data_IF_360285945359
#
_entry.id   IF_360285945359
#
_cell.length_a   1.000
_cell.length_b   1.000
_cell.length_c   1.000
_cell.angle_alpha   90.00
_cell.angle_beta   90.00
_cell.angle_gamma   90.00
#
_symmetry.space_group_name_H-M   'P 1'
#
loop_
_entity.id
_entity.type
_entity.pdbx_description
1 polymer ?
#
# COMPACT_ATOMS: atom_id res chain seq x y z
N UNK A 1 1.70 -20.28 -29.66
CA UNK A 1 0.27 -20.19 -29.05
C UNK A 1 0.67 -18.59 -27.85
N UNK A 2 0.95 -17.66 -28.91
CA UNK A 2 1.11 -16.59 -28.01
C UNK A 2 0.13 -15.60 -28.49
N UNK A 3 -0.85 -15.17 -27.53
CA UNK A 3 -1.51 -13.55 -27.41
C UNK A 3 -2.45 -13.73 -26.52
N UNK A 4 -2.35 -13.39 -25.80
CA UNK A 4 -3.02 -13.38 -24.25
C UNK A 4 -2.24 -12.03 -23.16
N UNK A 5 -2.03 -10.74 -23.63
CA UNK A 5 -1.35 -9.98 -22.60
C UNK A 5 -1.36 -8.56 -23.09
N UNK A 6 -2.24 -8.13 -24.29
CA UNK A 6 -2.45 -7.13 -24.71
C UNK A 6 -3.93 -6.74 -24.56
N UNK A 7 -4.84 -5.72 -24.23
CA UNK A 7 -5.94 -5.05 -23.75
C UNK A 7 -6.60 -5.30 -23.00
N UNK A 8 -6.32 -4.75 -21.71
CA UNK A 8 -6.46 -4.30 -20.64
C UNK A 8 -6.98 -2.99 -20.69
N UNK A 9 -7.74 -2.66 -21.33
CA UNK A 9 -8.22 -0.90 -21.67
C UNK A 9 -7.54 -0.09 -20.73
N UNK A 10 -6.40 1.04 -20.55
CA UNK A 10 -5.39 2.06 -20.10
C UNK A 10 -7.05 2.64 -19.78
N UNK A 11 -7.27 2.81 -18.59
CA UNK A 11 -7.95 3.90 -18.00
C UNK A 11 -7.58 4.76 -18.15
N UNK A 12 -8.05 6.11 -18.94
CA UNK A 12 -7.67 7.17 -18.69
C UNK A 12 -7.77 8.01 -17.48
N UNK A 13 -7.03 8.49 -17.13
CA UNK A 13 -6.98 9.40 -15.80
C UNK A 13 -8.05 10.46 -15.95
N UNK A 14 -8.92 11.36 -15.24
CA UNK A 14 -9.82 12.06 -15.27
C UNK A 14 -9.36 13.05 -15.54
N UNK A 15 -8.11 13.80 -14.92
CA UNK A 15 -6.97 14.49 -14.97
C UNK A 15 -6.89 14.97 -16.72
N UNK A 16 -6.46 13.61 -17.20
CA UNK A 16 -5.35 13.72 -18.69
C UNK A 16 -6.93 14.41 -19.50
N UNK A 17 -8.43 13.61 -19.00
CA UNK A 17 -9.38 13.87 -20.28
C UNK A 17 -9.52 15.37 -19.40
N UNK A 18 -9.72 15.80 -19.01
CA UNK A 18 -9.48 17.60 -18.08
C UNK A 18 -8.70 18.19 -19.18
N UNK A 19 -7.70 17.89 -18.81
CA UNK A 19 -6.07 18.56 -19.91
C UNK A 19 -6.37 18.47 -21.56
N UNK A 20 -7.16 17.23 -21.97
CA UNK A 20 -7.34 17.37 -23.47
C UNK A 20 -8.33 18.55 -23.63
N UNK A 21 -9.27 18.34 -22.85
CA UNK A 21 -10.93 19.00 -22.84
C UNK A 21 -10.25 20.91 -22.88
N UNK A 22 -9.59 21.04 -21.92
CA UNK A 22 -8.80 22.25 -22.08
C UNK A 22 -7.80 22.56 -23.04
N UNK A 23 -7.14 21.74 -23.60
CA UNK A 23 -6.60 22.15 -24.53
C UNK A 23 -7.63 22.41 -26.22
N UNK A 24 -8.57 21.76 -26.17
CA UNK A 24 -9.65 21.68 -26.95
C UNK A 24 -10.39 23.08 -26.58
N UNK A 25 -10.55 23.56 -25.98
CA UNK A 25 -11.13 24.67 -25.88
C UNK A 25 -10.32 26.21 -26.31
N UNK A 26 -8.95 26.06 -25.53
CA UNK A 26 -7.97 26.35 -25.97
C UNK A 26 -8.03 26.87 -27.52
N UNK A 27 -7.59 26.20 -27.79
CA UNK A 27 -7.58 25.34 -29.58
C UNK A 27 -8.81 26.18 -30.36
N UNK A 28 -10.20 26.28 -29.95
CA UNK A 28 -11.13 26.73 -30.35
C UNK A 28 -11.07 28.50 -30.21
N UNK A 29 -11.04 28.43 -28.90
CA UNK A 29 -10.65 29.79 -28.81
C UNK A 29 -9.23 30.72 -29.25
N UNK A 30 -8.58 30.12 -29.69
CA UNK A 30 -7.26 30.91 -30.03
C UNK A 30 -7.97 31.07 -32.18
N UNK A 31 -8.77 30.05 -32.76
CA UNK A 31 -9.21 30.31 -33.92
C UNK A 31 -10.04 31.51 -33.68
N UNK A 32 -10.98 31.52 -32.71
CA UNK A 32 -11.85 32.55 -33.05
C UNK A 32 -11.08 34.07 -33.44
N UNK A 33 -10.16 34.20 -33.52
CA UNK A 33 -9.58 35.67 -33.95
C UNK A 33 -9.40 35.68 -35.21
N UNK A 34 -8.88 34.74 -35.72
CA UNK A 34 -8.83 34.14 -37.08
C UNK A 34 -9.73 33.83 -37.63
N UNK A 35 -11.57 33.45 -37.62
CA UNK A 35 -12.89 33.75 -37.94
C UNK A 35 -13.23 35.58 -37.79
N UNK A 36 -12.45 36.38 -37.45
CA UNK A 36 -12.94 37.73 -37.77
C UNK A 36 -12.33 38.03 -38.60
N UNK A 37 -11.42 37.74 -39.10
CA UNK A 37 -10.98 38.49 -40.62
C UNK A 37 -12.06 37.59 -41.91
N UNK A 38 -11.91 39.00 -42.41
CA UNK A 38 -12.97 38.79 -43.24
C UNK A 38 -12.30 38.02 -44.87
N UNK A 39 -12.83 37.30 -44.10
CA UNK A 39 -12.57 35.81 -45.76
C UNK A 39 -13.38 35.75 -47.06
N UNK A 40 -13.66 36.59 -47.43
CA UNK A 40 -14.44 37.17 -48.16
C UNK A 40 -14.46 36.31 -50.00
N UNK A 41 -13.44 35.78 -50.04
CA UNK A 41 -13.21 34.66 -51.08
C UNK A 41 -13.37 33.56 -50.83
N UNK A 42 -13.91 32.45 -51.27
CA UNK A 42 -14.26 30.59 -51.21
C UNK A 42 -13.09 30.37 -50.85
N UNK A 43 -11.86 30.91 -51.75
CA UNK A 43 -10.62 30.50 -52.31
C UNK A 43 -9.42 30.42 -50.53
N UNK A 44 -10.09 31.70 -50.39
CA UNK A 44 -9.06 32.05 -49.28
C UNK A 44 -9.86 31.42 -47.78
N UNK A 45 -11.26 31.29 -48.17
CA UNK A 45 -11.97 30.75 -47.03
C UNK A 45 -11.40 29.40 -46.80
N UNK A 46 -11.21 28.42 -47.72
CA UNK A 46 -10.83 26.90 -47.96
C UNK A 46 -9.92 26.86 -47.86
N UNK A 47 -8.53 28.03 -47.97
CA UNK A 47 -7.22 27.56 -47.54
C UNK A 47 -7.24 27.77 -46.13
N UNK A 48 -7.63 29.03 -45.68
CA UNK A 48 -7.84 28.80 -44.31
C UNK A 48 -8.23 28.23 -43.35
N UNK A 49 -9.16 27.49 -43.88
CA UNK A 49 -9.91 26.38 -43.07
C UNK A 49 -8.63 25.28 -42.95
N UNK A 50 -8.50 24.92 -44.01
CA UNK A 50 -7.11 24.18 -44.12
C UNK A 50 -6.25 24.28 -43.10
N UNK A 51 -5.51 25.53 -43.28
CA UNK A 51 -4.15 25.51 -42.45
C UNK A 51 -4.89 25.97 -40.72
N UNK A 52 -6.17 25.86 -40.63
CA UNK A 52 -6.87 26.10 -39.11
C UNK A 52 -6.35 24.30 -38.58
N UNK A 53 -7.30 23.71 -39.23
CA UNK A 53 -7.09 22.21 -38.89
C UNK A 53 -5.74 21.46 -39.12
N UNK A 54 -4.63 22.18 -39.88
CA UNK A 54 -3.74 21.52 -40.09
C UNK A 54 -2.83 21.41 -38.89
N UNK A 55 -3.23 23.26 -38.19
CA UNK A 55 -2.55 23.26 -36.93
C UNK A 55 -2.67 22.79 -35.61
N UNK A 56 -4.33 22.81 -35.71
CA UNK A 56 -4.93 22.13 -34.88
C UNK A 56 -4.51 20.83 -34.66
N UNK A 57 -4.74 19.59 -35.72
CA UNK A 57 -3.94 18.01 -35.70
C UNK A 57 -2.88 18.23 -35.33
N UNK A 58 -1.49 18.98 -35.27
CA UNK A 58 -0.10 19.27 -35.10
C UNK A 58 -0.67 19.42 -33.60
N UNK A 59 -1.13 20.04 -33.22
CA UNK A 59 -0.97 20.53 -31.92
C UNK A 59 -1.18 19.36 -30.85
N UNK A 60 -2.19 18.62 -31.61
CA UNK A 60 -3.04 17.70 -30.41
C UNK A 60 -2.04 16.42 -30.90
N UNK A 61 -1.33 16.14 -31.64
CA UNK A 61 -0.60 15.30 -31.67
C UNK A 61 0.98 15.38 -31.02
N UNK A 62 1.05 16.70 -30.81
CA UNK A 62 2.35 17.36 -30.09
C UNK A 62 2.02 16.90 -28.37
N UNK A 63 0.74 16.90 -28.48
CA UNK A 63 0.16 17.04 -26.92
C UNK A 63 0.18 15.71 -26.23
N UNK A 64 0.15 14.62 -27.17
CA UNK A 64 -0.26 12.95 -26.94
C UNK A 64 1.41 12.84 -27.12
N UNK A 65 2.33 12.93 -27.57
CA UNK A 65 3.93 12.61 -27.46
C UNK A 65 4.13 13.11 -26.25
N UNK A 66 3.64 14.71 -25.90
CA UNK A 66 4.51 14.93 -24.63
C UNK A 66 3.87 14.24 -23.46
N UNK A 67 2.01 13.83 -23.57
CA UNK A 67 1.53 13.11 -22.90
C UNK A 67 2.34 11.92 -22.29
N UNK A 68 2.71 11.17 -23.32
CA UNK A 68 3.62 9.77 -23.51
C UNK A 68 4.74 10.05 -22.78
N UNK A 69 5.59 11.30 -23.22
CA UNK A 69 7.08 11.33 -22.97
C UNK A 69 6.99 11.58 -21.04
N UNK A 70 6.18 12.19 -20.98
CA UNK A 70 6.20 12.15 -19.24
C UNK A 70 4.98 11.39 -18.49
N UNK A 71 4.72 10.30 -19.13
CA UNK A 71 3.69 9.25 -18.38
C UNK A 71 3.05 10.05 -18.07
N UNK A 72 2.14 11.02 -18.35
CA UNK A 72 0.80 11.96 -17.42
C UNK A 72 -0.05 10.56 -16.91
N UNK A 73 -0.33 9.85 -17.64
CA UNK A 73 -1.52 9.52 -17.72
C UNK A 73 -1.25 8.54 -16.47
N UNK A 74 -0.61 7.67 -16.33
CA UNK A 74 -0.17 6.85 -15.17
C UNK A 74 0.79 7.74 -13.85
N UNK A 75 0.99 9.00 -13.91
CA UNK A 75 0.72 10.06 -12.63
C UNK A 75 -0.37 10.13 -12.42
N UNK A 76 -1.02 11.03 -13.17
CA UNK A 76 -2.29 11.12 -12.49
C UNK A 76 -3.76 10.14 -12.14
N UNK A 77 -3.26 8.84 -12.73
CA UNK A 77 -3.76 7.93 -12.37
C UNK A 77 -3.57 7.63 -10.79
N UNK A 78 -2.24 7.67 -10.51
CA UNK A 78 -1.57 7.71 -9.19
C UNK A 78 -1.88 8.79 -8.13
N UNK A 79 -1.83 9.55 -8.63
CA UNK A 79 -2.42 11.13 -7.87
C UNK A 79 -4.11 10.53 -7.31
N UNK A 80 -4.92 10.33 -8.73
CA UNK A 80 -6.33 9.99 -8.41
C UNK A 80 -6.50 8.78 -7.19
N UNK A 81 -5.44 7.95 -6.85
CA UNK A 81 -5.70 6.92 -6.62
C UNK A 81 -5.50 7.15 -4.63
N UNK A 82 -4.09 8.17 -4.51
CA UNK A 82 -3.57 8.79 -3.99
C UNK A 82 -4.49 9.79 -2.83
N UNK A 83 -5.30 10.74 -3.93
CA UNK A 83 -6.09 11.32 -3.18
C UNK A 83 -7.58 10.89 -3.13
N UNK A 84 -7.83 9.63 -3.34
CA UNK A 84 -9.20 8.85 -3.04
C UNK A 84 -9.19 8.07 -1.92
N UNK A 85 -7.67 7.47 -1.33
CA UNK A 85 -6.63 6.97 -0.27
C UNK A 85 -7.53 7.74 0.67
N UNK A 86 -6.40 9.47 0.84
CA UNK A 86 -6.34 10.15 1.40
C UNK A 86 -7.83 10.72 1.84
N UNK A 87 -8.66 10.85 1.05
CA UNK A 87 -10.36 11.19 1.52
C UNK A 87 -10.68 10.07 2.70
N UNK A 88 -10.63 8.85 2.37
CA UNK A 88 -11.26 7.64 2.80
C UNK A 88 -10.58 7.15 3.92
N UNK A 89 -9.11 7.82 4.03
CA UNK A 89 -7.97 7.83 5.83
C UNK A 89 -8.82 8.91 6.18
N UNK A 90 -9.10 10.25 6.05
CA UNK A 90 -9.84 11.34 6.73
C UNK A 90 -11.01 10.63 7.26
N UNK A 91 -11.68 10.12 6.29
CA UNK A 91 -13.25 9.44 6.78
C UNK A 91 -13.13 8.77 7.93
N UNK A 92 -11.93 7.82 8.19
CA UNK A 92 -11.65 6.98 9.02
C UNK A 92 -11.50 7.56 10.39
N UNK A 93 -10.28 8.64 9.80
CA UNK A 93 -9.91 9.26 11.10
C UNK A 93 -11.26 10.08 12.10
N UNK A 94 -12.02 10.63 11.20
CA UNK A 94 -13.49 11.55 11.63
C UNK A 94 -14.46 10.53 12.56
N UNK A 95 -14.40 9.07 12.13
CA UNK A 95 -14.93 7.95 12.79
C UNK A 95 -14.16 7.59 13.77
N UNK A 96 -13.03 7.92 14.16
CA UNK A 96 -12.01 7.43 15.02
C UNK A 96 -11.53 5.76 15.01
N UNK A 97 -11.47 5.36 13.48
CA UNK A 97 -11.24 3.99 12.95
C UNK A 97 -9.50 3.87 12.88
N UNK A 98 -9.27 5.13 12.24
CA UNK A 98 -7.75 5.80 11.82
C UNK A 98 -6.93 6.24 13.00
N UNK A 99 -5.42 6.47 13.16
CA UNK A 99 -4.46 7.16 13.38
C UNK A 99 -4.96 8.76 12.70
N UNK A 100 -4.74 10.11 13.27
CA UNK A 100 -4.71 10.97 12.96
C UNK A 100 -3.29 11.12 11.50
N UNK A 101 -3.53 11.33 10.30
CA UNK A 101 -2.57 11.70 9.15
C UNK A 101 -2.34 12.87 9.53
N UNK A 102 -0.84 12.80 10.08
CA UNK A 102 0.32 14.51 9.97
C UNK A 102 0.20 14.30 8.81
N UNK A 103 -0.29 15.96 7.97
CA UNK A 103 0.09 15.88 6.77
C UNK A 103 1.66 17.01 7.08
N UNK A 104 2.55 16.04 6.61
CA UNK A 104 3.57 16.60 6.76
C UNK A 104 4.00 17.94 6.29
N UNK A 105 4.47 19.24 7.17
CA UNK A 105 4.71 20.46 6.95
C UNK A 105 5.64 20.20 5.63
N UNK A 106 5.99 21.07 4.34
CA UNK A 106 6.58 20.92 3.29
C UNK A 106 8.10 20.85 3.54
N UNK A 107 8.68 20.85 4.45
CA UNK A 107 10.28 20.63 4.83
C UNK A 107 10.68 19.72 5.54
N UNK A 108 10.05 18.18 5.24
CA UNK A 108 10.62 17.22 5.31
C UNK A 108 12.17 17.14 4.16
N UNK A 109 13.30 17.15 5.58
CA UNK A 109 14.28 16.77 4.57
C UNK A 109 14.74 15.35 4.16
N UNK A 110 15.69 15.09 3.42
CA UNK A 110 15.44 13.61 2.71
C UNK A 110 16.20 12.86 3.45
N UNK A 111 17.05 13.40 5.03
CA UNK A 111 17.49 12.69 5.83
C UNK A 111 16.55 12.77 7.07
N UNK A 112 15.62 13.79 7.37
CA UNK A 112 14.37 13.16 8.13
C UNK A 112 13.28 12.23 8.10
N UNK A 113 13.10 11.88 6.30
CA UNK A 113 12.16 10.76 5.64
C UNK A 113 12.70 9.37 5.96
N UNK A 114 14.43 9.49 5.52
CA UNK A 114 15.28 8.26 5.95
C UNK A 114 15.35 7.80 7.60
N UNK A 115 15.33 8.84 8.05
CA UNK A 115 15.07 8.82 9.98
C UNK A 115 14.27 8.06 10.17
N UNK A 116 12.72 8.64 9.39
CA UNK A 116 11.77 8.49 9.95
C UNK A 116 11.22 6.27 9.20
N UNK A 117 11.80 6.56 8.43
CA UNK A 117 11.60 4.96 7.44
C UNK A 117 12.67 3.98 8.57
N UNK A 118 13.86 4.89 8.82
CA UNK A 118 14.29 3.71 10.17
C UNK A 118 13.79 3.66 11.22
N UNK A 119 13.02 4.11 11.74
CA UNK A 119 12.58 4.02 12.77
C UNK A 119 10.89 3.42 12.92
N UNK A 120 10.67 3.55 11.68
CA UNK A 120 9.38 2.61 11.58
C UNK A 120 9.76 1.34 11.18
N UNK A 121 11.11 0.71 10.51
CA UNK A 121 11.66 -0.69 10.30
C UNK A 121 11.75 -1.23 11.72
N UNK A 122 13.04 -0.02 12.28
CA UNK A 122 13.43 -0.96 14.32
C UNK A 122 11.77 -1.02 14.91
N UNK A 123 11.17 -0.51 14.74
CA UNK A 123 9.56 -1.18 15.71
C UNK A 123 9.31 -2.29 15.29
N UNK A 124 9.33 -2.40 13.92
CA UNK A 124 8.77 -3.85 13.45
C UNK A 124 9.43 -4.81 13.75
N UNK A 125 10.34 -4.80 13.34
CA UNK A 125 11.66 -5.40 13.54
C UNK A 125 11.64 -5.99 15.70
N UNK A 126 11.54 -4.84 15.87
CA UNK A 126 11.43 -4.78 17.65
C UNK A 126 9.87 -5.46 17.95
N UNK A 127 8.84 -5.52 16.88
CA UNK A 127 7.56 -5.96 17.70
C UNK A 127 8.15 -7.48 17.60
N UNK A 128 8.43 -7.59 16.14
CA UNK A 128 9.03 -9.02 15.32
C UNK A 128 9.60 -9.61 17.10
N UNK A 129 10.35 -9.55 16.88
CA UNK A 129 11.53 -10.03 18.08
C UNK A 129 10.75 -10.23 19.35
N UNK A 130 9.59 -9.49 20.04
CA UNK A 130 9.46 -9.01 20.86
C UNK A 130 8.23 -10.23 20.80
N UNK A 131 7.29 -10.56 20.01
CA UNK A 131 6.79 -11.90 19.58
C UNK A 131 7.61 -13.12 19.51
N UNK A 132 8.50 -12.85 18.70
CA UNK A 132 10.15 -14.38 19.24
C UNK A 132 10.26 -14.71 20.28
N UNK A 133 10.43 -13.70 21.07
CA UNK A 133 11.26 -14.45 22.33
C UNK A 133 9.84 -14.45 23.44
N UNK A 134 9.19 -14.14 23.39
CA UNK A 134 7.38 -14.61 23.98
C UNK A 134 7.09 -15.49 23.60
N UNK A 135 7.33 -16.14 22.35
CA UNK A 135 7.29 -17.27 22.23
C UNK A 135 8.18 -18.61 22.68
N UNK A 136 9.71 -18.30 23.16
CA UNK A 136 10.33 -19.12 23.44
C UNK A 136 10.27 -19.54 24.77
N UNK A 137 10.06 -18.32 25.46
CA UNK A 137 9.59 -17.73 27.01
C UNK A 137 8.41 -19.10 27.30
N UNK A 138 7.25 -18.90 26.40
CA UNK A 138 5.97 -19.95 26.69
C UNK A 138 6.66 -21.46 26.61
N UNK A 139 7.42 -21.52 25.44
CA UNK A 139 8.10 -23.19 25.34
C UNK A 139 8.33 -23.56 26.62
N UNK A 140 9.99 -22.63 27.05
CA UNK A 140 10.57 -23.11 27.94
C UNK A 140 9.55 -23.06 29.17
N UNK A 141 8.55 -22.72 29.34
CA UNK A 141 7.82 -22.48 30.67
C UNK A 141 7.25 -23.93 30.23
N UNK A 142 6.42 -23.94 29.49
CA UNK A 142 5.85 -25.70 28.90
C UNK A 142 6.78 -26.88 29.22
N UNK A 143 8.05 -27.03 28.68
CA UNK A 143 8.83 -27.86 28.91
C UNK A 143 9.54 -27.87 30.31
N UNK A 144 10.02 -27.14 30.46
CA UNK A 144 9.97 -26.79 32.23
C UNK A 144 8.90 -27.81 33.34
N UNK A 145 7.98 -27.23 32.79
CA UNK A 145 6.82 -27.63 33.66
C UNK A 145 6.55 -29.36 33.46
N UNK A 146 6.64 -29.61 32.48
CA UNK A 146 6.27 -31.08 31.78
C UNK A 146 7.34 -31.95 32.39
N UNK A 147 8.89 -31.55 32.71
CA UNK A 147 10.00 -32.01 33.19
C UNK A 147 9.53 -32.26 34.94
N UNK A 148 9.23 -31.31 35.17
CA UNK A 148 8.49 -31.23 37.01
C UNK A 148 7.55 -32.34 37.04
N UNK A 149 6.87 -32.52 36.20
CA UNK A 149 5.40 -33.38 36.41
C UNK A 149 5.98 -34.52 36.01
N UNK A 150 7.06 -34.89 35.21
CA UNK A 150 7.49 -36.11 35.10
C UNK A 150 8.02 -36.63 36.60
N UNK A 151 9.24 -35.57 36.95
CA UNK A 151 10.15 -35.51 38.21
C UNK A 151 8.99 -36.18 39.34
N UNK A 152 7.65 -35.70 39.45
CA UNK A 152 6.63 -35.62 40.74
C UNK A 152 5.98 -36.94 40.68
N UNK A 153 5.63 -37.45 39.53
CA UNK A 153 5.19 -38.73 39.04
C UNK A 153 6.01 -39.73 39.96
N UNK A 154 7.62 -39.25 39.05
CA UNK A 154 8.58 -40.37 39.72
C UNK A 154 9.15 -40.41 40.94
N UNK A 155 8.71 -39.55 41.96
CA UNK A 155 9.26 -39.38 42.92
C UNK A 155 7.90 -39.88 43.79
N UNK A 156 7.06 -39.67 43.42
CA UNK A 156 5.38 -40.36 44.08
C UNK A 156 5.41 -41.68 43.80
N UNK A 157 5.75 -42.12 42.63
CA UNK A 157 5.82 -43.88 42.28
C UNK A 157 6.66 -43.89 42.87
N UNK A 158 7.76 -43.99 43.49
CA UNK A 158 8.94 -44.45 44.06
C UNK A 158 8.36 -44.48 45.89
N UNK A 159 7.54 -42.99 45.58
CA UNK A 159 7.45 -43.07 47.72
C UNK A 159 6.28 -44.10 47.49
N UNK A 160 5.31 -44.59 47.17
CA UNK A 160 4.20 -45.07 46.74
C UNK A 160 5.09 -46.61 47.09
N UNK A 161 5.95 -47.27 46.20
CA UNK A 161 6.56 -48.72 46.40
C UNK A 161 7.31 -48.80 47.51
N UNK A 162 7.69 -47.61 48.14
CA UNK A 162 8.89 -47.86 49.95
C UNK A 162 7.90 -47.69 50.64
N UNK A 163 6.98 -46.83 50.65
CA UNK A 163 5.81 -47.41 51.50
C UNK A 163 4.86 -48.54 51.64
N UNK A 164 4.87 -49.28 50.80
CA UNK A 164 4.03 -50.18 50.54
C UNK A 164 5.09 -51.89 51.47
N UNK A 165 6.69 -51.34 50.85
CA UNK A 165 7.74 -52.33 51.43
C UNK A 165 7.08 -52.29 52.78
N UNK A 166 7.16 -50.88 53.38
CA UNK A 166 7.47 -51.03 55.00
C UNK A 166 6.13 -51.52 55.48
N UNK A 167 5.06 -51.36 54.54
CA UNK A 167 3.68 -51.82 55.19
C UNK A 167 4.16 -53.56 55.07
N UNK A 168 4.19 -54.11 54.04
CA UNK A 168 5.05 -55.37 53.91
C UNK A 168 5.32 -55.99 55.00
N UNK A 169 6.89 -54.83 55.16
CA UNK A 169 7.83 -55.89 56.66
C UNK A 169 6.90 -55.46 57.89
N UNK A 170 6.34 -54.56 58.12
CA UNK A 170 5.15 -54.40 59.40
C UNK A 170 4.20 -55.23 59.90
N UNK A 171 3.55 -55.93 58.62
CA UNK A 171 2.82 -57.00 58.61
C UNK A 171 3.61 -58.16 58.97
N UNK A 172 4.80 -58.16 58.44
CA UNK A 172 5.17 -59.64 58.84
C UNK A 172 5.68 -59.67 60.17
N UNK A 173 5.93 -58.35 60.72
CA UNK A 173 6.92 -58.60 61.73
C UNK A 173 5.46 -58.65 63.03
N UNK A 174 4.17 -58.35 62.57
CA UNK A 174 3.28 -58.40 63.51
C UNK A 174 2.19 -59.91 63.29
N UNK A 175 3.05 -60.60 62.39
CA UNK A 175 2.59 -62.17 62.84
C UNK A 175 3.45 -62.99 62.91
N UNK A 176 4.78 -63.02 63.81
CA UNK A 176 5.42 -63.41 64.65
C UNK A 176 5.07 -62.96 66.08
#
# INVERSE_FOLDING_TARGET
MESAAAAAGESEAKRTQIMRAILQKALDASVHKASLIDMSSPELESNGLQVILGIRQRIEAQFDVLCTKHDLNAKFLELERLLEWHEKSQLGQVVGLTAPLEIAAPLTTPQQLLHKERMRLMLQEKARLQQQLQQVCKLRVHDTNATLEASVHDTHAKSTTMLADIEERLNALGSI
#
